data_IF_900371899264
#
_entry.id   IF_900371899264
#
_cell.length_a   1.000
_cell.length_b   1.000
_cell.length_c   1.000
_cell.angle_alpha   90.00
_cell.angle_beta   90.00
_cell.angle_gamma   90.00
#
_symmetry.space_group_name_H-M   'P 1'
#
loop_
_entity.id
_entity.type
_entity.pdbx_description
1 polymer ?
#
# COMPACT_ATOMS: atom_id res chain seq x y z
N UNK A 1 2.65 -23.96 5.48
CA UNK A 1 4.46 -23.25 5.19
C UNK A 1 4.72 -22.35 6.42
N UNK A 2 6.09 -22.92 6.34
CA UNK A 2 7.02 -22.04 7.94
C UNK A 2 7.38 -20.57 7.01
N UNK A 3 7.33 -19.51 7.39
CA UNK A 3 7.95 -18.26 7.14
C UNK A 3 8.86 -17.22 8.21
N UNK A 4 10.07 -17.75 7.83
CA UNK A 4 10.91 -16.85 8.60
C UNK A 4 10.59 -15.00 8.34
N UNK A 5 10.84 -14.29 9.64
CA UNK A 5 10.46 -12.98 9.19
C UNK A 5 11.44 -11.75 10.32
N UNK A 6 12.26 -11.02 10.11
CA UNK A 6 13.15 -10.41 10.83
C UNK A 6 11.81 -9.38 12.24
N UNK A 7 10.91 -8.81 11.67
CA UNK A 7 10.52 -7.88 12.41
C UNK A 7 9.64 -9.15 13.58
N UNK A 8 8.66 -10.05 12.88
CA UNK A 8 7.68 -10.95 13.29
C UNK A 8 7.91 -11.80 13.99
N UNK A 9 9.37 -12.43 13.61
CA UNK A 9 9.87 -13.88 13.89
C UNK A 9 8.92 -14.94 13.09
N UNK A 10 9.17 -16.51 13.50
CA UNK A 10 8.91 -17.66 12.58
C UNK A 10 7.28 -17.59 12.43
N UNK A 11 6.40 -17.42 11.36
CA UNK A 11 5.24 -17.76 11.13
C UNK A 11 4.72 -18.81 10.79
N UNK A 12 3.75 -19.43 10.76
CA UNK A 12 2.91 -20.32 10.08
C UNK A 12 2.09 -19.96 9.16
N UNK A 13 2.28 -19.89 7.62
CA UNK A 13 1.13 -19.29 6.61
C UNK A 13 0.43 -20.42 6.32
N UNK A 14 -0.33 -19.79 5.64
CA UNK A 14 -1.09 -21.17 4.84
C UNK A 14 -1.09 -20.59 3.31
N UNK A 15 -0.67 -21.66 2.63
CA UNK A 15 -0.32 -20.95 0.94
C UNK A 15 -1.14 -20.18 0.14
N UNK A 16 -2.23 -20.31 0.56
CA UNK A 16 -3.40 -18.90 -0.33
C UNK A 16 -3.39 -17.56 0.81
N UNK A 17 -2.31 -17.69 1.50
CA UNK A 17 -2.35 -16.32 1.84
C UNK A 17 -0.98 -15.62 1.21
N UNK A 18 -0.44 -16.64 0.46
CA UNK A 18 1.15 -16.21 -0.42
C UNK A 18 0.31 -15.11 -1.84
N UNK A 19 0.78 -14.21 -1.98
CA UNK A 19 0.72 -13.23 -3.01
C UNK A 19 1.70 -13.11 -3.63
N UNK A 20 1.67 -13.62 -5.37
CA UNK A 20 2.77 -13.80 -6.28
C UNK A 20 2.49 -12.01 -6.60
N UNK A 21 3.81 -11.39 -7.22
CA UNK A 21 4.24 -10.18 -8.01
C UNK A 21 4.89 -10.87 -8.76
N UNK A 22 4.59 -11.05 -10.06
CA UNK A 22 5.53 -11.59 -11.12
C UNK A 22 6.38 -10.71 -11.50
N UNK A 23 6.52 -9.15 -11.38
CA UNK A 23 7.13 -7.98 -11.71
C UNK A 23 7.67 -7.30 -10.31
N UNK A 24 7.16 -8.02 -9.38
CA UNK A 24 7.97 -8.00 -8.17
C UNK A 24 7.52 -6.24 -7.38
N UNK A 25 8.33 -5.73 -6.56
CA UNK A 25 8.05 -4.10 -6.08
C UNK A 25 8.78 -3.31 -6.75
N UNK A 26 8.22 -1.56 -7.05
CA UNK A 26 8.94 -0.68 -7.82
C UNK A 26 10.28 -0.84 -7.04
N UNK A 27 11.63 -0.59 -7.18
CA UNK A 27 13.06 -1.04 -6.73
C UNK A 27 13.41 -2.20 -6.14
N UNK A 28 12.07 -3.26 -6.51
CA UNK A 28 12.57 -5.02 -5.53
C UNK A 28 12.08 -5.49 -6.69
N UNK A 29 12.49 -5.79 -8.15
CA UNK A 29 12.15 -6.33 -8.91
C UNK A 29 12.17 -8.44 -8.85
N UNK A 30 13.08 -8.45 -8.27
CA UNK A 30 13.37 -10.15 -7.78
C UNK A 30 12.66 -10.25 -6.52
N UNK A 31 12.06 -9.18 -5.54
CA UNK A 31 11.02 -9.81 -4.65
C UNK A 31 9.61 -9.95 -5.02
N UNK A 32 9.00 -11.27 -4.83
CA UNK A 32 7.80 -11.58 -6.09
C UNK A 32 6.85 -12.50 -5.34
N UNK A 33 7.28 -12.89 -3.87
CA UNK A 33 6.08 -13.20 -2.97
C UNK A 33 6.06 -12.55 -1.18
N UNK A 34 4.61 -12.24 -1.38
CA UNK A 34 4.66 -11.61 -0.23
C UNK A 34 3.37 -12.04 0.71
N UNK A 35 2.95 -11.48 1.72
CA UNK A 35 1.70 -12.06 2.12
C UNK A 35 1.31 -10.79 3.45
N UNK A 36 0.19 -10.14 4.02
CA UNK A 36 -0.31 -9.09 4.21
C UNK A 36 -0.41 -9.99 5.65
N UNK A 37 0.00 -8.85 6.83
CA UNK A 37 -0.13 -9.61 8.62
C UNK A 37 -0.94 -7.76 8.89
N UNK A 38 -1.82 -7.82 9.72
CA UNK A 38 -2.75 -6.76 10.04
C UNK A 38 -1.30 -6.28 11.19
N UNK A 39 -1.64 -5.32 10.99
CA UNK A 39 -0.68 -3.97 12.30
C UNK A 39 -1.59 -4.44 13.49
N UNK A 40 -2.73 -4.07 13.96
CA UNK A 40 -3.75 -4.11 15.19
C UNK A 40 -4.97 -4.16 14.61
N UNK A 41 -5.75 -4.45 15.43
CA UNK A 41 -7.35 -4.59 15.03
C UNK A 41 -8.27 -3.38 14.51
N UNK A 42 -7.58 -2.51 15.09
CA UNK A 42 -8.09 -1.04 14.76
C UNK A 42 -7.70 -0.66 14.14
N UNK A 43 -6.32 -1.16 13.49
CA UNK A 43 -5.50 0.12 12.78
C UNK A 43 -5.68 0.24 11.20
N UNK A 44 -5.60 1.07 10.23
CA UNK A 44 -5.83 1.49 9.01
C UNK A 44 -4.73 0.63 8.18
N UNK A 45 -3.51 0.52 8.92
CA UNK A 45 -2.53 0.09 8.35
C UNK A 45 -1.97 -1.40 8.92
N UNK A 46 -1.52 -1.96 7.48
CA UNK A 46 -0.99 -3.49 7.34
C UNK A 46 0.39 -4.03 6.97
N UNK A 47 1.13 -4.76 7.33
CA UNK A 47 2.29 -5.12 6.63
C UNK A 47 2.07 -5.64 6.15
N UNK A 48 3.03 -5.61 4.72
CA UNK A 48 3.05 -5.93 3.77
C UNK A 48 4.70 -7.22 3.16
N UNK A 49 4.26 -8.43 4.01
CA UNK A 49 5.91 -8.67 4.49
C UNK A 49 6.33 -9.86 3.22
N UNK A 50 7.50 -9.52 3.12
CA UNK A 50 7.97 -10.31 1.43
C UNK A 50 8.81 -11.65 2.28
N UNK A 51 8.52 -12.69 1.56
CA UNK A 51 8.88 -14.10 2.07
C UNK A 51 10.34 -14.48 1.20
N UNK A 52 10.37 -13.84 0.41
CA UNK A 52 11.93 -13.52 0.05
C UNK A 52 12.99 -13.31 0.53
N UNK A 53 12.70 -12.38 1.60
CA UNK A 53 13.61 -11.31 2.06
C UNK A 53 12.96 -11.22 3.95
N UNK A 54 13.39 -11.84 4.45
CA UNK A 54 12.78 -11.77 5.90
C UNK A 54 12.72 -9.87 6.73
N UNK A 55 14.18 -9.69 6.12
CA UNK A 55 14.28 -8.13 6.76
C UNK A 55 13.31 -7.36 6.04
N UNK A 56 12.67 -7.63 4.73
CA UNK A 56 11.78 -6.83 3.90
C UNK A 56 10.02 -6.86 4.24
N UNK A 57 9.84 -5.42 4.72
CA UNK A 57 8.65 -5.27 4.98
C UNK A 57 8.11 -4.08 4.60
N UNK A 58 6.52 -3.65 4.05
CA UNK A 58 6.07 -2.44 4.08
C UNK A 58 5.05 -2.49 4.84
N UNK A 59 4.92 -1.21 5.06
CA UNK A 59 3.57 -0.60 5.42
C UNK A 59 2.29 -0.17 4.36
N UNK A 60 1.47 -0.56 4.36
CA UNK A 60 0.57 -0.88 3.33
C UNK A 60 -1.06 -0.28 3.80
N UNK A 61 -1.36 0.71 3.33
CA UNK A 61 -3.07 0.98 3.80
C UNK A 61 -4.08 1.36 2.26
N UNK A 62 -5.04 1.05 2.62
CA UNK A 62 -6.38 2.07 1.42
C UNK A 62 -6.14 3.10 1.58
N UNK A 63 -5.60 4.02 0.03
CA UNK A 63 -5.84 5.61 -0.06
C UNK A 63 -7.21 5.95 0.16
N UNK A 64 -8.30 5.03 -0.32
CA UNK A 64 -9.53 5.72 -0.02
C UNK A 64 -10.33 6.04 1.17
N UNK A 65 -9.27 5.56 2.10
CA UNK A 65 -9.62 5.91 4.09
C UNK A 65 -8.83 7.45 4.11
N UNK A 66 -8.02 7.89 3.15
CA UNK A 66 -7.75 9.16 3.32
C UNK A 66 -7.87 9.93 2.54
N UNK A 67 -8.79 9.76 1.13
CA UNK A 67 -8.75 10.31 -0.13
C UNK A 67 -10.08 9.40 -0.33
N UNK A 68 -11.34 9.65 -0.18
CA UNK A 68 -12.48 9.21 -0.40
C UNK A 68 -12.54 9.05 -2.62
N UNK A 69 -12.36 10.06 -2.80
CA UNK A 69 -12.11 10.18 -4.10
C UNK A 69 -11.27 9.31 -5.12
N UNK A 70 -10.17 8.73 -4.37
CA UNK A 70 -8.90 8.21 -5.12
C UNK A 70 -9.29 7.20 -5.73
N UNK A 71 -9.31 7.34 -7.27
CA UNK A 71 -9.28 5.99 -7.97
C UNK A 71 -8.35 6.00 -9.11
N UNK A 72 -8.04 4.46 -9.14
CA UNK A 72 -6.70 4.09 -10.20
C UNK A 72 -7.73 3.24 -11.58
N UNK A 73 -7.20 3.44 -12.53
CA UNK A 73 -7.69 3.27 -13.90
C UNK A 73 -6.66 1.54 -13.75
N UNK A 74 -7.94 0.69 -13.88
CA UNK A 74 -7.33 -0.84 -13.78
C UNK A 74 -6.86 -1.25 -15.53
N UNK A 75 -6.95 -0.61 -15.97
CA UNK A 75 -7.02 -0.92 -17.59
C UNK A 75 -5.47 -1.92 -17.76
N UNK A 76 -4.39 -0.76 -17.47
CA UNK A 76 -3.30 -1.71 -17.31
C UNK A 76 -2.46 -2.77 -16.86
N UNK A 77 -3.13 -2.51 -15.63
CA UNK A 77 -3.35 -3.73 -14.94
C UNK A 77 -3.84 -5.21 -15.17
N UNK A 78 -4.76 -4.77 -15.61
CA UNK A 78 -5.82 -6.42 -16.73
C UNK A 78 -5.31 -6.77 -17.38
N UNK A 79 -4.41 -5.66 -18.40
CA UNK A 79 -3.41 -5.91 -19.03
C UNK A 79 -2.47 -7.17 -19.34
N UNK A 80 -1.53 -6.27 -18.27
CA UNK A 80 -0.10 -6.77 -17.75
C UNK A 80 -0.22 -8.22 -17.20
N UNK A 81 -1.30 -8.27 -16.31
CA UNK A 81 -1.76 -9.53 -15.24
C UNK A 81 -2.74 -10.61 -15.63
N UNK A 82 -3.45 -10.04 -17.41
CA UNK A 82 -4.04 -11.25 -18.17
C UNK A 82 -5.35 -11.41 -16.74
N UNK A 83 -5.75 -10.55 -16.16
CA UNK A 83 -7.29 -10.78 -15.28
C UNK A 83 -8.33 -10.32 -16.05
N UNK A 84 -9.49 -11.23 -15.63
CA UNK A 84 -10.66 -10.52 -16.35
C UNK A 84 -11.04 -9.60 -15.53
N UNK A 85 -12.09 -8.78 -16.76
CA UNK A 85 -12.55 -7.84 -16.12
C UNK A 85 -13.52 -7.96 -14.77
N UNK A 86 -14.34 -9.50 -14.72
CA UNK A 86 -15.21 -10.15 -14.23
C UNK A 86 -14.19 -9.94 -12.58
N UNK A 87 -13.01 -9.91 -12.91
CA UNK A 87 -12.39 -9.98 -11.29
C UNK A 87 -12.35 -8.41 -10.89
N UNK A 88 -12.52 -7.63 -10.96
CA UNK A 88 -12.30 -6.43 -11.00
C UNK A 88 -12.89 -5.82 -9.94
N UNK A 89 -13.67 -6.50 -9.42
CA UNK A 89 -14.56 -6.30 -8.11
C UNK A 89 -13.78 -7.02 -6.92
N UNK A 90 -13.00 -7.91 -7.42
CA UNK A 90 -11.91 -8.64 -6.28
C UNK A 90 -10.66 -8.03 -6.15
N UNK A 91 -10.26 -6.49 -6.70
CA UNK A 91 -9.30 -6.34 -6.68
C UNK A 91 -9.27 -5.05 -5.09
N UNK A 92 -7.96 -5.47 -4.51
CA UNK A 92 -7.59 -4.06 -3.16
C UNK A 92 -6.94 -3.43 -4.36
N UNK A 93 -6.77 -2.60 -3.51
CA UNK A 93 -5.89 -0.90 -4.12
C UNK A 93 -5.45 -0.76 -2.62
N UNK A 94 -3.76 -0.88 -2.49
CA UNK A 94 -3.02 -0.11 -1.11
C UNK A 94 -2.13 0.40 -1.65
N UNK A 95 -1.73 1.65 -1.15
CA UNK A 95 -0.44 2.24 -1.29
C UNK A 95 0.51 1.61 0.01
N UNK A 96 1.51 2.14 -0.45
CA UNK A 96 3.12 1.86 0.60
C UNK A 96 3.32 3.16 1.31
N UNK A 97 2.88 3.17 2.60
CA UNK A 97 2.95 4.03 3.55
C UNK A 97 4.75 4.79 3.98
N UNK A 98 5.04 5.68 3.93
CA UNK A 98 6.29 6.01 4.53
C UNK A 98 6.43 7.07 5.93
N UNK A 99 6.67 6.34 7.14
CA UNK A 99 6.55 6.94 8.09
C UNK A 99 8.20 7.50 8.55
N UNK A 100 8.05 9.06 8.77
CA UNK A 100 9.31 9.25 8.93
C UNK A 100 9.71 9.16 10.47
N UNK A 101 11.15 8.67 11.05
CA UNK A 101 11.45 8.07 12.05
C UNK A 101 11.24 9.18 12.75
N UNK A 102 10.72 8.94 13.79
CA UNK A 102 10.12 9.95 15.15
C UNK A 102 9.09 11.13 14.78
N UNK A 103 8.78 10.97 13.44
CA UNK A 103 7.82 12.16 12.95
C UNK A 103 6.24 11.59 12.26
N UNK A 104 5.63 10.53 13.14
CA UNK A 104 4.41 9.87 12.17
C UNK A 104 3.70 11.19 12.09
N UNK A 105 3.51 12.45 12.54
CA UNK A 105 2.26 13.19 12.28
C UNK A 105 3.09 13.35 10.46
N UNK A 106 3.98 13.19 10.10
CA UNK A 106 4.70 13.25 8.54
C UNK A 106 4.41 12.17 7.52
N UNK A 107 3.68 11.08 7.81
CA UNK A 107 3.68 9.73 6.95
C UNK A 107 3.31 10.13 5.84
N UNK A 108 3.44 9.60 4.97
CA UNK A 108 3.09 9.88 3.63
C UNK A 108 2.49 8.28 3.30
N UNK A 109 1.52 8.32 1.76
CA UNK A 109 1.54 7.42 1.24
C UNK A 109 1.90 7.39 -0.43
N UNK A 110 2.38 6.85 -0.85
CA UNK A 110 2.33 6.55 -2.35
C UNK A 110 1.55 6.57 -3.57
N UNK A 111 0.82 7.69 -3.64
CA UNK A 111 -0.33 7.38 -4.33
C UNK A 111 -0.44 7.45 -5.70
N UNK A 112 1.00 7.35 -6.39
CA UNK A 112 1.14 7.42 -7.88
C UNK A 112 1.64 5.79 -7.81
N UNK A 113 1.93 5.39 -6.76
CA UNK A 113 2.23 3.95 -7.22
C UNK A 113 1.55 2.97 -6.67
N UNK A 114 0.27 2.36 -6.57
CA UNK A 114 -0.41 1.83 -5.50
C UNK A 114 -0.39 0.42 -6.25
N UNK A 115 -0.69 -0.51 -5.15
CA UNK A 115 -0.41 -2.08 -5.80
C UNK A 115 -1.85 -2.77 -5.70
N UNK A 116 -1.91 -3.41 -6.28
CA UNK A 116 -3.00 -3.79 -6.55
C UNK A 116 -3.25 -5.14 -6.54
N UNK A 117 -4.08 -5.73 -5.82
CA UNK A 117 -4.06 -7.24 -5.07
C UNK A 117 -5.44 -7.60 -5.49
N UNK A 118 -4.92 -9.14 -6.60
CA UNK A 118 -6.19 -9.81 -6.67
C UNK A 118 -6.39 -11.02 -5.92
N UNK A 119 -7.73 -10.45 -4.70
CA UNK A 119 -7.79 -11.54 -3.90
C UNK A 119 -8.16 -13.23 -4.73
N UNK A 120 -8.79 -12.94 -5.79
CA UNK A 120 -9.71 -14.60 -6.37
C UNK A 120 -8.05 -15.29 -6.97
N UNK A 121 -6.63 -14.67 -7.34
CA UNK A 121 -5.92 -15.47 -8.16
C UNK A 121 -4.88 -15.14 -7.01
N UNK A 122 -4.80 -14.68 -6.03
CA UNK A 122 -3.64 -14.42 -4.94
C UNK A 122 -2.10 -13.56 -6.11
N UNK A 123 -2.97 -12.55 -6.50
CA UNK A 123 -1.87 -12.17 -7.57
C UNK A 123 -1.89 -10.32 -7.37
N UNK A 124 -0.68 -9.83 -7.29
CA UNK A 124 -0.71 -8.54 -7.20
C UNK A 124 0.88 -7.77 -8.25
N UNK A 125 0.43 -6.17 -8.25
CA UNK A 125 1.26 -5.33 -9.13
C UNK A 125 1.05 -4.19 -9.01
N UNK A 126 2.35 -3.86 -9.11
CA UNK A 126 2.66 -2.40 -8.69
C UNK A 126 2.61 -1.50 -9.92
N UNK A 127 2.01 -0.61 -9.88
CA UNK A 127 1.24 0.44 -11.09
C UNK A 127 1.71 1.50 -10.86
N UNK A 128 2.39 2.19 -12.22
CA UNK A 128 2.62 3.90 -11.87
C UNK A 128 1.68 4.58 -12.67
N UNK A 129 1.33 5.49 -11.88
CA UNK A 129 0.08 6.46 -12.77
C UNK A 129 0.46 7.47 -13.28
N UNK A 130 0.51 7.34 -14.53
CA UNK A 130 1.25 8.74 -15.38
C UNK A 130 -0.09 9.97 -14.92
N UNK A 131 0.63 11.15 -14.93
CA UNK A 131 -0.65 12.32 -15.25
C UNK A 131 -1.12 12.71 -13.60
N UNK A 132 -1.00 11.79 -12.56
CA UNK A 132 -1.72 11.96 -11.66
C UNK A 132 -1.92 13.22 -10.79
N UNK A 133 -2.74 13.66 -10.55
CA UNK A 133 -2.89 14.52 -9.37
C UNK A 133 -2.14 14.74 -7.84
N UNK A 134 -2.03 13.06 -7.55
CA UNK A 134 -1.50 12.59 -6.43
C UNK A 134 0.04 12.81 -6.84
N UNK A 135 0.69 12.64 -5.59
CA UNK A 135 2.06 12.23 -5.29
C UNK A 135 2.84 11.08 -4.86
N UNK A 136 4.16 11.13 -4.76
CA UNK A 136 4.60 9.40 -4.28
C UNK A 136 4.54 10.05 -2.79
N UNK A 137 4.46 11.07 -2.10
CA UNK A 137 4.47 11.36 -1.00
C UNK A 137 2.93 11.96 -0.58
N UNK A 138 2.21 11.77 -0.51
CA UNK A 138 0.82 12.01 -0.43
C UNK A 138 0.23 12.08 1.13
N UNK A 139 0.15 13.10 1.70
CA UNK A 139 0.16 13.31 3.09
C UNK A 139 -0.85 12.64 3.52
N UNK A 140 -0.82 11.74 4.53
CA UNK A 140 -1.99 10.81 5.29
C UNK A 140 -2.47 11.72 6.35
N UNK A 141 -1.67 12.48 7.20
CA UNK A 141 -1.98 13.15 8.07
C UNK A 141 -2.33 14.64 8.37
N UNK A 142 -3.38 14.98 8.24
CA UNK A 142 -3.60 16.13 7.88
C UNK A 142 -3.63 17.07 9.31
N UNK A 143 -2.89 17.70 8.92
CA UNK A 143 -2.17 18.84 9.74
C UNK A 143 -3.40 19.87 9.82
N UNK A 144 -4.37 20.14 10.42
CA UNK A 144 -5.63 21.41 11.04
C UNK A 144 -4.31 22.75 10.60
N UNK A 145 -3.44 23.02 11.53
CA UNK A 145 -2.41 24.02 11.96
C UNK A 145 -2.14 24.19 10.96
N UNK A 146 -1.46 23.61 9.90
CA UNK A 146 -0.82 24.08 8.45
C UNK A 146 -1.93 24.56 7.53
N UNK A 147 -2.74 24.09 7.87
CA UNK A 147 -4.48 24.22 6.71
C UNK A 147 -4.83 25.49 6.74
N UNK A 148 -4.89 25.88 8.60
CA UNK A 148 -5.12 27.24 8.65
C UNK A 148 -4.39 28.43 8.79
N UNK A 149 -3.25 27.90 8.92
CA UNK A 149 -1.92 28.68 9.14
C UNK A 149 -2.16 29.70 7.51
N UNK A 150 -2.32 30.48 7.76
CA UNK A 150 -2.83 31.15 6.28
C UNK A 150 -3.86 31.90 6.91
N UNK A 151 -3.95 30.70 8.04
CA UNK A 151 -5.27 31.73 8.35
C UNK A 151 -5.20 31.99 8.61
N UNK A 152 -5.58 31.27 8.79
CA UNK A 152 -5.81 31.61 9.84
C UNK A 152 -5.25 32.01 9.82
N UNK A 153 -5.06 31.56 9.98
CA UNK A 153 -5.42 31.76 10.49
C UNK A 153 -5.14 31.59 10.62
N UNK A 154 -5.57 31.56 10.72
CA UNK A 154 -5.88 31.09 11.41
C UNK A 154 -5.65 30.38 11.43
N UNK A 155 -6.36 30.90 12.05
CA UNK A 155 -5.81 30.12 12.54
C UNK A 155 -6.28 29.60 12.83
N UNK A 156 -6.24 28.70 13.02
CA UNK A 156 -6.70 28.08 13.01
C UNK A 156 -6.47 27.22 13.41
N UNK A 157 -6.67 27.01 14.12
CA UNK A 157 -6.97 25.92 14.92
C UNK A 157 -6.68 25.33 14.79
N UNK A 158 -6.94 25.43 14.53
CA UNK A 158 -7.28 24.34 14.82
C UNK A 158 -6.74 24.45 14.82
#
# INVERSE_FOLDING_TARGET
>A
MKVNTTRFGQLILEEEKIIDMPTGMLGFPDKRQFFILKNREDSPFFWYQCIDDPGLAFVITNPSLFDPDYKVDLTEALKTMTWDLAEMEHILVYVVVNIPKGCPGEMTGNFIGPILINQEKCQAVQTVIANSPYSHQYPLVKNEKKSHVTSQNVSSPK
#
